data_IF_519694424631
#
_entry.id   IF_519694424631
#
_cell.length_a   1.000
_cell.length_b   1.000
_cell.length_c   1.000
_cell.angle_alpha   90.00
_cell.angle_beta   90.00
_cell.angle_gamma   90.00
#
_symmetry.space_group_name_H-M   'P 1'
#
loop_
_entity.id
_entity.type
_entity.pdbx_description
1 polymer ?
#
# COMPACT_ATOMS: atom_id res chain seq x y z
N UNK A 1 8.29 30.48 15.44
CA UNK A 1 7.25 28.66 15.28
C UNK A 1 7.55 27.62 15.96
N UNK A 2 6.76 27.44 16.97
CA UNK A 2 7.34 25.98 17.82
C UNK A 2 7.21 25.03 17.38
N UNK A 3 7.89 24.16 16.51
CA UNK A 3 7.98 22.81 16.14
C UNK A 3 7.05 21.52 16.48
N UNK A 4 5.86 21.23 16.08
CA UNK A 4 5.09 20.32 16.49
C UNK A 4 5.51 18.91 16.90
N UNK A 5 5.63 18.77 18.41
CA UNK A 5 6.22 17.42 18.19
C UNK A 5 5.30 16.41 18.19
N UNK A 6 5.55 15.26 17.85
CA UNK A 6 5.13 13.82 17.90
C UNK A 6 3.90 13.68 18.95
N UNK A 7 2.61 12.94 19.29
CA UNK A 7 1.94 12.78 20.45
C UNK A 7 2.90 11.93 21.05
N UNK A 8 3.05 11.80 22.45
CA UNK A 8 3.33 10.99 23.55
C UNK A 8 3.06 9.26 23.56
N UNK A 9 2.01 9.21 22.89
CA UNK A 9 1.36 7.78 22.44
C UNK A 9 2.26 7.23 21.88
N UNK A 10 2.40 7.90 20.32
CA UNK A 10 3.08 7.58 19.21
C UNK A 10 4.83 7.71 19.78
N UNK A 11 5.28 8.61 20.45
CA UNK A 11 6.92 8.85 20.63
C UNK A 11 7.12 7.42 21.19
N UNK A 12 6.21 6.97 22.59
CA UNK A 12 6.43 5.44 23.22
C UNK A 12 6.66 4.27 22.57
N UNK A 13 5.78 4.65 20.61
CA UNK A 13 5.44 3.21 20.42
C UNK A 13 6.76 3.26 19.12
N UNK A 14 7.53 4.21 18.69
CA UNK A 14 8.54 4.60 17.84
C UNK A 14 9.82 3.71 18.62
N UNK A 15 9.75 4.48 20.10
CA UNK A 15 10.71 4.00 20.76
C UNK A 15 10.82 2.45 21.19
N UNK A 16 9.66 1.84 21.31
CA UNK A 16 9.58 0.68 21.59
C UNK A 16 10.01 -0.13 20.07
N UNK A 17 9.10 0.45 18.91
CA UNK A 17 9.75 -0.01 17.37
C UNK A 17 11.62 -0.18 17.37
N UNK A 18 12.17 0.88 17.89
CA UNK A 18 13.49 1.45 17.35
C UNK A 18 14.17 0.28 18.28
N UNK A 19 13.88 0.35 20.03
CA UNK A 19 14.49 -0.89 20.58
C UNK A 19 14.61 -2.53 20.14
N UNK A 20 13.20 -2.78 19.77
CA UNK A 20 13.34 -3.43 19.35
C UNK A 20 13.96 -4.16 17.90
N UNK A 21 13.99 -3.51 17.13
CA UNK A 21 15.17 -3.49 15.90
C UNK A 21 16.62 -3.62 16.16
N UNK A 22 16.78 -2.50 16.26
CA UNK A 22 18.23 -2.77 17.46
C UNK A 22 18.94 -3.50 18.19
N UNK A 23 18.02 -4.51 18.77
CA UNK A 23 17.93 -5.51 19.72
C UNK A 23 18.00 -6.73 18.35
N UNK A 24 17.66 -6.70 17.89
CA UNK A 24 18.06 -7.90 16.24
C UNK A 24 19.72 -8.10 15.97
N UNK A 25 20.54 -9.11 15.64
CA UNK A 25 21.84 -8.42 15.07
C UNK A 25 22.55 -8.40 14.42
N UNK A 26 21.31 -8.50 13.31
CA UNK A 26 21.60 -8.05 11.52
C UNK A 26 21.37 -6.62 11.49
N UNK A 27 21.11 -5.78 12.62
CA UNK A 27 20.90 -4.26 12.51
C UNK A 27 22.75 -4.05 12.92
N UNK A 28 23.09 -4.84 13.54
CA UNK A 28 24.47 -4.13 14.27
C UNK A 28 25.63 -2.95 13.29
N UNK A 29 25.52 -3.42 12.01
CA UNK A 29 26.30 -2.51 11.41
C UNK A 29 25.96 -1.27 11.20
N UNK A 30 24.76 -0.87 11.69
CA UNK A 30 23.64 0.41 10.99
C UNK A 30 23.50 1.34 12.27
N UNK A 31 23.95 0.72 13.51
CA UNK A 31 23.80 1.72 14.92
C UNK A 31 24.74 2.88 14.85
N UNK A 32 25.85 2.83 14.35
CA UNK A 32 27.33 3.82 14.47
C UNK A 32 26.89 4.54 12.96
N UNK A 33 27.49 5.95 13.21
CA UNK A 33 27.66 6.44 11.87
C UNK A 33 28.48 5.62 10.86
N UNK A 34 28.93 5.67 9.46
CA UNK A 34 29.70 5.97 8.79
C UNK A 34 30.60 6.40 9.32
N UNK A 35 32.15 6.19 9.60
CA UNK A 35 33.60 6.64 9.85
C UNK A 35 33.64 8.04 8.65
N UNK A 36 34.08 9.46 9.23
CA UNK A 36 34.62 10.33 8.04
C UNK A 36 36.29 10.24 8.20
N UNK A 37 36.65 11.32 7.10
CA UNK A 37 38.28 11.44 6.87
C UNK A 37 39.00 10.08 6.47
N UNK A 38 40.03 9.54 7.34
CA UNK A 38 40.91 8.36 6.79
C UNK A 38 40.69 7.35 6.73
N UNK A 39 39.37 7.10 7.42
CA UNK A 39 38.64 5.45 7.77
C UNK A 39 37.23 5.51 6.68
N UNK A 40 36.87 6.75 6.11
CA UNK A 40 35.83 6.51 5.40
C UNK A 40 35.47 5.70 4.48
N UNK A 41 34.12 4.96 3.81
CA UNK A 41 34.79 4.16 2.67
C UNK A 41 34.92 5.16 1.42
N UNK A 42 35.61 4.92 0.48
CA UNK A 42 36.06 5.43 -0.61
C UNK A 42 34.80 5.94 -1.74
N UNK A 43 34.92 7.05 -1.75
CA UNK A 43 33.62 7.97 -1.73
C UNK A 43 32.39 8.17 -1.92
N UNK A 44 32.03 7.67 -0.48
CA UNK A 44 31.09 7.31 0.61
C UNK A 44 30.47 8.25 0.38
N UNK A 45 31.11 9.78 1.07
CA UNK A 45 30.10 10.65 1.31
C UNK A 45 30.28 12.05 0.19
N UNK A 46 30.56 11.45 -1.02
CA UNK A 46 30.50 11.80 -2.23
C UNK A 46 29.32 11.24 -3.12
N UNK A 47 28.74 10.05 -2.87
CA UNK A 47 27.82 9.21 -3.12
C UNK A 47 26.67 9.65 -2.62
N UNK A 48 26.54 9.04 -0.89
CA UNK A 48 25.49 9.50 -0.10
C UNK A 48 25.59 11.16 0.40
N UNK A 49 24.23 11.15 0.08
CA UNK A 49 24.06 12.46 0.04
C UNK A 49 23.91 12.94 2.02
N UNK A 50 22.71 12.05 2.45
CA UNK A 50 22.25 12.30 3.22
C UNK A 50 22.55 11.29 4.05
N UNK A 51 23.89 11.33 4.92
CA UNK A 51 24.42 10.16 5.74
C UNK A 51 23.58 9.75 7.54
N UNK A 52 23.07 8.93 7.85
CA UNK A 52 21.84 8.50 8.82
C UNK A 52 22.50 6.87 9.37
N UNK A 53 21.94 7.35 10.51
CA UNK A 53 22.13 5.39 11.09
C UNK A 53 21.65 5.48 12.51
N UNK A 54 20.75 3.88 13.04
CA UNK A 54 20.23 3.96 13.71
C UNK A 54 20.36 4.37 15.08
N UNK A 55 21.80 4.93 15.86
CA UNK A 55 21.74 5.38 16.42
C UNK A 55 21.52 7.37 16.43
N UNK A 56 22.09 7.46 15.56
CA UNK A 56 21.32 9.12 15.31
C UNK A 56 19.87 8.97 15.19
N UNK A 57 19.04 8.00 14.58
CA UNK A 57 18.08 8.01 14.96
C UNK A 57 17.31 7.99 16.34
N UNK A 58 17.93 7.29 16.96
CA UNK A 58 17.69 6.74 18.27
C UNK A 58 17.94 8.05 19.21
N UNK A 59 19.04 8.95 18.99
CA UNK A 59 19.05 10.27 19.85
C UNK A 59 18.00 11.10 18.90
N UNK A 60 17.56 11.36 17.94
CA UNK A 60 16.39 12.22 17.35
C UNK A 60 15.17 11.80 18.16
N UNK A 61 14.69 10.59 18.30
CA UNK A 61 14.03 9.81 19.26
C UNK A 61 13.60 10.60 20.47
N UNK A 62 15.19 10.14 21.85
CA UNK A 62 14.90 10.28 23.00
C UNK A 62 15.02 12.37 22.97
N UNK A 63 15.55 12.82 21.86
CA UNK A 63 15.51 14.72 22.10
C UNK A 63 13.82 15.02 21.25
N UNK A 64 12.84 13.96 21.34
CA UNK A 64 11.93 14.61 20.73
C UNK A 64 11.43 15.78 19.28
N UNK A 65 12.67 14.76 18.71
CA UNK A 65 12.96 15.63 17.42
C UNK A 65 11.97 15.42 16.40
N UNK A 66 10.93 14.31 16.42
CA UNK A 66 10.13 13.82 15.55
C UNK A 66 8.76 14.51 15.47
N UNK A 67 8.03 15.21 14.24
CA UNK A 67 7.15 15.64 13.93
C UNK A 67 5.48 14.78 14.06
N UNK A 68 5.97 13.78 13.61
CA UNK A 68 5.07 12.42 13.50
C UNK A 68 5.79 10.71 13.04
N UNK A 69 5.13 10.01 12.97
CA UNK A 69 5.57 8.66 12.60
C UNK A 69 6.07 9.04 11.47
N UNK A 70 5.55 9.17 10.13
CA UNK A 70 6.36 9.81 8.84
C UNK A 70 7.85 10.26 8.72
N UNK A 71 8.17 10.87 9.35
CA UNK A 71 9.28 11.53 9.93
C UNK A 71 10.39 10.71 10.09
N UNK A 72 9.79 9.70 11.40
CA UNK A 72 10.80 8.80 12.01
C UNK A 72 10.76 7.54 11.11
N UNK A 73 9.42 7.00 10.39
CA UNK A 73 9.79 5.79 8.84
C UNK A 73 10.64 6.29 8.35
N UNK A 74 10.77 7.66 7.62
CA UNK A 74 11.97 7.88 6.63
C UNK A 74 12.69 8.11 6.91
N UNK A 75 13.25 8.39 7.82
CA UNK A 75 14.72 8.50 8.22
C UNK A 75 15.39 6.97 8.59
N UNK A 76 14.33 6.30 9.00
CA UNK A 76 14.80 4.62 9.29
C UNK A 76 15.05 3.77 7.71
N UNK A 77 14.19 4.35 6.84
CA UNK A 77 14.15 4.04 5.63
C UNK A 77 15.51 4.11 4.40
N UNK A 78 15.90 5.88 5.10
CA UNK A 78 16.84 6.40 4.39
C UNK A 78 18.52 5.44 4.82
N UNK A 79 18.42 4.95 6.40
CA UNK A 79 19.81 3.93 6.28
C UNK A 79 19.80 2.92 5.84
N UNK A 80 18.58 2.48 5.07
CA UNK A 80 18.87 1.16 4.00
C UNK A 80 18.87 1.55 2.69
N UNK A 81 18.17 2.51 1.86
CA UNK A 81 18.33 3.33 0.92
C UNK A 81 19.96 3.65 0.37
N UNK A 82 20.17 4.28 1.98
CA UNK A 82 21.92 4.62 1.61
C UNK A 82 23.09 3.65 1.45
N UNK A 83 22.56 2.38 2.27
CA UNK A 83 23.37 1.31 1.99
C UNK A 83 23.23 0.41 0.90
N UNK A 84 22.09 0.37 0.26
CA UNK A 84 21.80 -0.42 -1.02
C UNK A 84 22.27 0.69 -1.94
N UNK A 85 22.14 2.25 -1.88
CA UNK A 85 22.96 2.85 -3.03
C UNK A 85 24.31 2.39 -3.09
N UNK A 86 24.93 3.02 -1.95
CA UNK A 86 26.47 2.70 -1.91
C UNK A 86 27.26 1.01 -2.00
N UNK A 87 26.20 0.43 -1.41
CA UNK A 87 26.84 -1.28 -1.73
C UNK A 87 26.20 -2.02 -2.51
N UNK A 88 27.29 -2.80 -3.40
CA UNK A 88 26.66 -3.59 -4.80
C UNK A 88 24.98 -4.57 -4.60
N UNK A 89 24.52 -4.55 -5.30
CA UNK A 89 23.42 -5.67 -4.75
C UNK A 89 23.86 -6.93 -4.36
N UNK A 90 23.84 -7.81 -3.49
CA UNK A 90 24.00 -9.23 -3.06
C UNK A 90 25.67 -9.11 -2.16
N UNK A 91 25.65 -7.84 -1.64
CA UNK A 91 26.74 -7.93 -1.13
C UNK A 91 26.47 -8.32 0.72
N UNK A 92 26.84 -8.46 1.65
CA UNK A 92 26.76 -8.78 2.61
C UNK A 92 26.13 -7.62 3.56
N UNK A 93 26.39 -6.47 2.97
CA UNK A 93 25.61 -5.01 3.76
C UNK A 93 24.25 -4.69 3.05
N UNK A 94 24.15 -4.83 1.59
CA UNK A 94 23.11 -4.74 1.03
C UNK A 94 22.11 -6.08 1.69
N UNK A 95 22.26 -7.24 1.47
CA UNK A 95 21.67 -8.13 2.27
C UNK A 95 21.05 -7.75 3.80
N UNK A 96 22.41 -7.33 4.65
CA UNK A 96 21.79 -6.81 6.21
C UNK A 96 20.64 -5.71 6.00
N UNK A 97 21.05 -4.80 4.98
CA UNK A 97 20.11 -3.62 4.93
C UNK A 97 18.55 -4.48 4.34
N UNK A 98 18.49 -5.07 3.37
CA UNK A 98 17.37 -5.67 3.05
C UNK A 98 16.30 -6.62 4.40
N UNK A 99 17.28 -7.47 4.65
CA UNK A 99 16.81 -7.91 6.28
C UNK A 99 15.90 -7.09 7.15
N UNK A 100 17.42 -6.17 7.86
CA UNK A 100 16.80 -4.86 8.57
C UNK A 100 15.12 -4.63 8.45
N UNK A 101 14.96 -4.12 7.00
CA UNK A 101 14.03 -3.12 6.17
C UNK A 101 12.79 -3.64 6.81
N UNK A 102 12.82 -5.48 6.08
CA UNK A 102 11.67 -6.41 6.51
C UNK A 102 11.74 -6.60 8.19
N UNK A 103 12.74 -6.26 8.99
CA UNK A 103 12.16 -6.48 10.24
C UNK A 103 11.21 -5.61 11.31
N UNK A 104 12.08 -4.21 10.47
CA UNK A 104 11.27 -2.83 11.16
C UNK A 104 10.27 -2.74 10.57
N UNK A 105 9.64 -3.22 9.52
CA UNK A 105 8.15 -3.44 8.60
C UNK A 105 7.05 -4.07 9.67
N UNK A 106 7.72 -5.92 9.60
CA UNK A 106 7.04 -6.45 10.48
C UNK A 106 6.72 -6.06 11.77
N UNK A 107 7.86 -5.00 12.90
CA UNK A 107 7.32 -4.43 13.55
C UNK A 107 6.24 -3.07 13.78
N UNK A 108 6.47 -2.66 12.63
CA UNK A 108 5.14 -1.31 12.10
C UNK A 108 3.80 -2.30 12.14
N UNK A 109 4.12 -3.20 11.33
CA UNK A 109 2.10 -3.88 11.46
C UNK A 109 1.76 -4.38 12.95
N UNK A 110 3.48 -5.01 13.47
CA UNK A 110 2.49 -5.73 14.57
C UNK A 110 2.08 -4.44 15.52
N UNK A 111 2.39 -3.53 15.34
CA UNK A 111 2.40 -2.04 16.28
C UNK A 111 0.51 -1.23 15.75
N UNK A 112 0.31 -1.91 14.61
CA UNK A 112 -0.63 -1.69 13.92
C UNK A 112 -0.45 0.05 13.40
N UNK A 113 0.81 0.35 13.06
CA UNK A 113 1.05 1.65 12.31
C UNK A 113 0.62 1.50 11.12
N UNK A 114 0.21 0.68 10.21
CA UNK A 114 -0.14 0.68 9.18
C UNK A 114 -1.80 0.38 9.03
N UNK A 115 -2.26 0.99 9.63
CA UNK A 115 -4.01 0.79 9.74
C UNK A 115 -4.61 0.58 8.49
N UNK A 116 -5.43 0.29 8.61
CA UNK A 116 -6.30 0.63 6.74
C UNK A 116 -7.07 1.94 7.11
N UNK A 117 -7.25 2.27 8.00
CA UNK A 117 -7.50 4.01 8.58
C UNK A 117 -7.01 4.60 8.43
N UNK A 118 -5.44 4.60 8.64
CA UNK A 118 -4.06 5.38 8.12
C UNK A 118 -4.27 5.34 6.45
N UNK A 119 -3.91 3.96 6.26
CA UNK A 119 -4.17 3.82 4.29
C UNK A 119 -5.33 4.58 3.59
N UNK A 120 -6.46 5.10 4.09
CA UNK A 120 -7.54 4.84 3.23
C UNK A 120 -7.16 7.29 3.94
N UNK A 121 -6.90 7.41 5.14
CA UNK A 121 -6.50 8.60 5.26
C UNK A 121 -5.49 9.16 4.45
N UNK A 122 -4.42 8.36 4.65
CA UNK A 122 -3.32 9.11 3.21
C UNK A 122 -3.74 9.06 1.77
N UNK A 123 -4.45 7.79 1.22
CA UNK A 123 -4.95 8.22 0.00
C UNK A 123 -6.00 8.79 -0.33
N UNK A 124 -6.88 9.17 0.60
CA UNK A 124 -7.37 11.05 0.21
C UNK A 124 -6.55 12.13 0.16
N UNK A 125 -5.74 12.10 1.69
CA UNK A 125 -4.90 13.11 1.28
C UNK A 125 -4.49 13.41 -0.03
N UNK A 126 -3.36 12.05 -0.64
CA UNK A 126 -3.03 11.85 -2.00
C UNK A 126 -4.25 12.13 -2.83
N UNK A 127 -4.91 12.00 -3.29
CA UNK A 127 -6.23 12.45 -3.72
C UNK A 127 -6.58 13.76 -4.09
N UNK A 128 -6.44 13.99 -2.79
CA UNK A 128 -6.62 15.50 -2.74
C UNK A 128 -5.59 16.84 -3.05
N UNK A 129 -3.95 16.38 -2.79
CA UNK A 129 -2.95 16.84 -2.95
C UNK A 129 -3.14 17.00 -5.02
N UNK A 130 -3.53 15.89 -5.65
CA UNK A 130 -3.27 15.51 -6.88
C UNK A 130 -4.80 16.48 -7.39
N UNK A 131 -5.66 16.19 -6.77
CA UNK A 131 -6.85 17.33 -7.69
C UNK A 131 -6.63 18.88 -7.26
N UNK A 132 -5.68 19.52 -6.02
CA UNK A 132 -5.05 20.55 -6.04
C UNK A 132 -4.01 21.06 -7.00
N UNK A 133 -3.01 20.02 -7.53
CA UNK A 133 -2.11 19.72 -8.66
C UNK A 133 -2.79 20.09 -9.89
N UNK A 134 -3.48 19.21 -9.98
CA UNK A 134 -4.11 19.39 -11.56
C UNK A 134 -5.15 20.55 -11.63
N UNK A 135 -5.76 21.06 -10.58
CA UNK A 135 -6.86 22.60 -10.65
C UNK A 135 -5.70 23.57 -10.71
N UNK A 136 -4.51 23.88 -9.84
CA UNK A 136 -3.58 24.71 -10.18
C UNK A 136 -2.58 24.42 -11.52
N UNK A 137 -2.96 23.36 -12.24
CA UNK A 137 -2.15 23.59 -13.75
C UNK A 137 -2.23 24.63 -14.61
N UNK A 138 -0.70 24.59 -15.35
CA UNK A 138 -1.36 25.96 -16.36
C UNK A 138 -2.08 25.42 -17.50
N UNK A 139 -2.65 26.21 -17.79
CA UNK A 139 -4.13 26.68 -19.20
C UNK A 139 -3.20 25.29 -20.32
N UNK A 140 -2.11 25.54 -20.00
CA UNK A 140 -2.06 24.47 -21.51
C UNK A 140 -1.49 22.84 -21.39
N UNK A 141 -1.46 22.67 -20.04
CA UNK A 141 -1.15 21.73 -18.96
C UNK A 141 -2.88 20.96 -19.03
N UNK A 142 -3.51 21.80 -18.63
CA UNK A 142 -5.65 21.16 -17.98
C UNK A 142 -5.86 20.84 -19.60
N UNK A 143 -5.35 21.73 -20.64
CA UNK A 143 -6.50 21.24 -22.10
C UNK A 143 -5.50 19.89 -22.72
N UNK A 144 -4.51 19.66 -22.16
CA UNK A 144 -3.48 18.58 -22.58
C UNK A 144 -4.05 17.09 -21.60
N UNK A 145 -4.04 17.18 -20.44
CA UNK A 145 -4.61 16.45 -19.67
C UNK A 145 -6.39 16.01 -19.25
N UNK A 146 -7.19 17.07 -20.47
CA UNK A 146 -8.62 17.03 -20.47
C UNK A 146 -8.63 16.29 -21.73
N UNK A 147 -7.55 16.25 -23.07
CA UNK A 147 -8.10 15.72 -24.11
C UNK A 147 -7.31 14.29 -24.08
N UNK A 148 -6.56 13.72 -22.60
CA UNK A 148 -5.91 12.81 -22.59
C UNK A 148 -7.08 11.46 -21.64
N UNK A 149 -7.76 12.44 -20.70
CA UNK A 149 -9.08 11.91 -20.30
C UNK A 149 -9.98 11.39 -20.92
N UNK A 150 -10.39 12.45 -21.61
CA UNK A 150 -11.61 12.00 -22.70
C UNK A 150 -11.42 11.07 -23.60
N UNK A 151 -9.71 10.75 -24.25
CA UNK A 151 -9.14 10.13 -25.13
C UNK A 151 -9.23 8.35 -24.14
N UNK A 152 -9.23 8.06 -23.29
CA UNK A 152 -9.18 7.32 -22.57
C UNK A 152 -10.92 6.29 -22.34
N UNK A 153 -11.86 7.17 -22.82
CA UNK A 153 -13.13 6.76 -22.72
C UNK A 153 -13.76 5.80 -23.75
N UNK A 154 -12.67 5.64 -24.55
CA UNK A 154 -12.52 4.69 -25.96
C UNK A 154 -11.75 3.38 -25.80
N UNK A 155 -11.36 2.88 -24.41
CA UNK A 155 -11.13 1.67 -24.57
C UNK A 155 -11.45 1.20 -23.33
N UNK A 156 -12.90 0.78 -24.06
CA UNK A 156 -13.49 -0.74 -23.54
C UNK A 156 -13.00 -1.60 -22.80
N UNK A 157 -12.86 -2.13 -21.61
CA UNK A 157 -12.58 -3.23 -20.75
C UNK A 157 -11.13 -3.37 -19.87
N UNK A 158 -11.31 -1.96 -18.88
CA UNK A 158 -11.07 -1.40 -17.05
C UNK A 158 -11.52 -1.03 -16.32
N UNK A 159 -12.53 -0.67 -16.85
CA UNK A 159 -13.54 0.24 -15.52
C UNK A 159 -13.31 -0.86 -14.20
N UNK A 160 -12.84 -0.41 -13.42
CA UNK A 160 -12.69 -0.49 -11.62
C UNK A 160 -13.82 -0.85 -11.53
N UNK A 161 -14.57 -1.79 -10.52
CA UNK A 161 -15.79 -2.01 -9.97
C UNK A 161 -15.94 -0.85 -9.17
N UNK A 162 -16.36 -0.18 -8.85
CA UNK A 162 -16.84 0.90 -8.07
C UNK A 162 -17.67 0.25 -6.84
N UNK A 163 -17.80 1.46 -6.02
CA UNK A 163 -18.31 1.03 -4.83
C UNK A 163 -20.08 0.84 -4.98
N UNK A 164 -20.20 1.58 -5.74
CA UNK A 164 -21.86 1.38 -6.09
C UNK A 164 -22.00 -0.12 -6.75
N UNK A 165 -20.96 -0.07 -8.08
CA UNK A 165 -21.42 -1.66 -8.28
C UNK A 165 -21.33 -2.34 -7.44
N UNK A 166 -20.63 -2.70 -6.35
CA UNK A 166 -20.28 -3.83 -5.43
C UNK A 166 -21.72 -3.76 -4.57
N UNK A 167 -21.90 -2.60 -4.31
CA UNK A 167 -23.24 -2.82 -3.38
C UNK A 167 -24.61 -3.09 -4.02
N UNK A 168 -24.95 -2.63 -5.81
CA UNK A 168 -25.71 -3.42 -6.43
C UNK A 168 -25.25 -4.80 -6.48
N UNK A 169 -24.19 -5.22 -6.77
CA UNK A 169 -23.79 -6.35 -7.14
C UNK A 169 -24.31 -7.59 -5.89
N UNK A 170 -24.35 -6.92 -4.46
CA UNK A 170 -24.37 -7.36 -3.56
C UNK A 170 -26.24 -7.96 -3.20
N UNK A 171 -26.64 -7.01 -3.56
CA UNK A 171 -28.06 -6.65 -3.38
C UNK A 171 -28.88 -7.61 -4.55
N UNK A 172 -27.55 -7.66 -5.76
CA UNK A 172 -28.38 -8.96 -6.91
C UNK A 172 -27.88 -10.25 -6.49
N UNK A 173 -27.14 -10.14 -5.80
CA UNK A 173 -27.20 -11.90 -5.66
C UNK A 173 -27.85 -12.37 -4.26
N UNK A 174 -28.34 -11.45 -3.52
CA UNK A 174 -29.97 -11.96 -2.78
C UNK A 174 -31.04 -11.62 -3.04
N UNK A 175 -30.93 -11.26 -4.20
CA UNK A 175 -32.28 -11.55 -5.11
C UNK A 175 -32.51 -12.98 -5.97
N UNK A 176 -31.49 -13.75 -6.05
CA UNK A 176 -31.23 -14.80 -6.15
C UNK A 176 -31.34 -15.94 -5.52
N UNK A 177 -32.70 -16.76 -5.61
CA UNK A 177 -32.93 -17.58 -4.46
C UNK A 177 -32.99 -18.95 -4.84
N UNK A 178 -32.01 -19.51 -6.19
CA UNK A 178 -32.91 -20.77 -6.96
C UNK A 178 -31.09 -21.65 -6.93
N UNK A 179 -31.12 -22.63 -6.27
CA UNK A 179 -29.58 -23.55 -6.37
C UNK A 179 -29.30 -23.57 -7.25
N UNK A 180 -30.01 -23.32 -8.35
CA UNK A 180 -29.23 -23.31 -10.00
C UNK A 180 -28.38 -21.96 -10.27
N UNK A 181 -28.83 -21.19 -9.80
CA UNK A 181 -28.29 -19.89 -10.37
C UNK A 181 -26.56 -20.00 -9.23
N UNK A 182 -26.56 -21.11 -8.06
CA UNK A 182 -25.29 -21.01 -7.42
C UNK A 182 -24.70 -22.12 -8.27
N UNK A 183 -24.88 -22.85 -8.82
CA UNK A 183 -24.36 -23.95 -9.93
C UNK A 183 -23.38 -23.33 -10.89
N UNK A 184 -24.30 -22.56 -11.71
CA UNK A 184 -24.00 -21.34 -13.22
C UNK A 184 -22.78 -20.71 -12.43
N UNK A 185 -22.84 -20.02 -11.44
CA UNK A 185 -21.59 -18.80 -10.74
C UNK A 185 -20.35 -19.71 -10.31
N UNK A 186 -20.35 -20.81 -9.96
CA UNK A 186 -19.70 -21.34 -9.36
C UNK A 186 -18.75 -21.83 -10.77
N UNK A 187 -19.45 -22.21 -11.68
CA UNK A 187 -19.14 -22.42 -12.89
C UNK A 187 -18.57 -21.36 -13.77
N UNK A 188 -18.99 -20.40 -13.68
CA UNK A 188 -18.43 -18.77 -14.16
C UNK A 188 -17.16 -18.72 -13.38
N UNK A 189 -17.11 -18.82 -11.78
CA UNK A 189 -15.66 -18.47 -11.30
C UNK A 189 -14.50 -19.20 -11.96
N UNK A 190 -14.89 -21.22 -11.79
CA UNK A 190 -13.87 -21.88 -12.36
C UNK A 190 -13.50 -21.66 -13.70
N UNK A 191 -14.24 -20.99 -14.68
CA UNK A 191 -13.99 -20.67 -15.98
C UNK A 191 -13.07 -19.52 -15.78
N UNK A 192 -12.90 -18.40 -15.23
CA UNK A 192 -12.10 -17.26 -14.90
C UNK A 192 -11.44 -17.16 -14.24
N UNK A 193 -11.16 -17.65 -12.59
CA UNK A 193 -10.33 -18.37 -11.59
C UNK A 193 -10.63 -19.31 -10.53
N UNK A 194 -9.48 -20.46 -11.71
CA UNK A 194 -9.75 -21.74 -11.56
C UNK A 194 -8.67 -22.06 -10.13
N UNK A 195 -8.30 -20.93 -9.62
CA UNK A 195 -7.65 -21.05 -8.02
C UNK A 195 -8.09 -20.96 -7.09
N UNK A 196 -9.62 -20.31 -7.32
CA UNK A 196 -10.62 -20.66 -6.21
C UNK A 196 -11.29 -21.71 -6.07
N UNK A 197 -10.19 -22.43 -4.82
CA UNK A 197 -11.35 -23.40 -4.66
C UNK A 197 -12.47 -23.40 -4.05
N UNK A 198 -13.70 -23.43 -4.61
CA UNK A 198 -15.14 -23.14 -3.92
C UNK A 198 -15.53 -24.29 -3.15
N UNK A 199 -14.54 -24.86 -2.32
CA UNK A 199 -15.19 -26.22 -1.84
C UNK A 199 -16.89 -26.84 -2.19
N UNK A 200 -16.68 -27.93 -3.46
CA UNK A 200 -17.44 -28.61 -4.07
C UNK A 200 -18.85 -28.42 -3.94
N UNK A 201 -19.51 -28.09 -3.66
CA UNK A 201 -20.75 -27.13 -3.65
C UNK A 201 -21.90 -26.14 -2.60
N UNK A 202 -20.79 -25.26 -2.35
CA UNK A 202 -21.17 -23.34 -1.77
C UNK A 202 -20.33 -22.68 -1.94
N UNK A 203 -21.31 -21.89 -2.27
CA UNK A 203 -20.47 -20.66 -2.52
C UNK A 203 -20.21 -19.89 -1.29
N UNK A 204 -19.53 -20.36 -0.48
CA UNK A 204 -18.52 -19.33 0.90
C UNK A 204 -17.19 -18.80 -0.01
N UNK A 205 -17.33 -18.00 -0.71
CA UNK A 205 -15.76 -17.01 -1.47
C UNK A 205 -15.82 -15.67 -0.52
N UNK A 206 -14.98 -15.27 -0.23
CA UNK A 206 -15.09 -13.54 -0.06
C UNK A 206 -14.92 -13.16 -1.31
N UNK A 207 -15.85 -11.97 -1.57
CA UNK A 207 -15.96 -11.19 -2.99
C UNK A 207 -14.94 -10.66 -3.15
N UNK A 208 -13.71 -10.06 -2.21
CA UNK A 208 -12.54 -9.47 -2.50
C UNK A 208 -11.35 -10.06 -2.94
N UNK A 209 -11.67 -11.30 -3.18
CA UNK A 209 -10.88 -12.33 -3.66
C UNK A 209 -10.89 -12.35 -4.93
N UNK A 210 -11.89 -11.81 -5.85
CA UNK A 210 -12.20 -12.02 -7.42
C UNK A 210 -11.73 -11.00 -7.96
N UNK A 211 -11.32 -11.48 -9.43
CA UNK A 211 -10.61 -11.06 -10.11
C UNK A 211 -11.51 -10.03 -10.36
N UNK A 212 -11.01 -8.58 -11.19
CA UNK A 212 -12.18 -7.51 -11.94
C UNK A 212 -12.93 -8.49 -13.60
N UNK A 213 -12.50 -9.23 -14.00
CA UNK A 213 -13.06 -10.29 -15.33
C UNK A 213 -13.99 -10.85 -14.58
N UNK A 214 -13.42 -12.03 -13.37
CA UNK A 214 -14.16 -12.61 -12.75
C UNK A 214 -16.05 -11.65 -12.15
N UNK A 215 -15.52 -10.69 -11.71
CA UNK A 215 -16.78 -9.56 -11.26
C UNK A 215 -17.89 -9.08 -12.52
N UNK A 216 -17.22 -8.87 -13.01
CA UNK A 216 -17.96 -8.49 -14.52
C UNK A 216 -18.88 -9.94 -15.24
N UNK A 217 -18.30 -10.99 -15.60
CA UNK A 217 -18.93 -12.11 -15.79
C UNK A 217 -20.19 -12.26 -14.97
N UNK A 218 -19.85 -12.34 -13.11
CA UNK A 218 -21.11 -12.34 -12.50
C UNK A 218 -22.33 -11.85 -12.56
N UNK A 219 -21.76 -10.43 -12.68
CA UNK A 219 -22.55 -9.21 -12.34
C UNK A 219 -23.26 -9.27 -14.09
N UNK A 220 -22.71 -9.62 -15.13
CA UNK A 220 -23.55 -10.24 -16.36
C UNK A 220 -24.79 -11.16 -16.43
N UNK A 221 -24.03 -12.08 -15.98
CA UNK A 221 -24.78 -13.48 -15.36
C UNK A 221 -26.41 -12.87 -14.46
N UNK A 222 -25.83 -12.45 -13.47
CA UNK A 222 -26.96 -11.84 -12.92
C UNK A 222 -28.05 -11.02 -12.88
N UNK A 223 -27.31 -9.81 -13.86
CA UNK A 223 -28.52 -9.24 -14.24
C UNK A 223 -29.45 -9.65 -15.36
N UNK A 224 -28.77 -10.80 -16.52
CA UNK A 224 -29.45 -11.70 -17.25
C UNK A 224 -30.29 -12.47 -16.51
N UNK A 225 -30.19 -13.02 -15.65
CA UNK A 225 -31.26 -13.90 -14.83
C UNK A 225 -32.03 -12.74 -14.18
N UNK A 226 -31.94 -11.75 -13.47
CA UNK A 226 -32.64 -10.92 -12.62
C UNK A 226 -33.82 -10.51 -14.22
N UNK A 227 -33.46 -10.21 -15.67
CA UNK A 227 -34.15 -9.60 -16.63
C UNK A 227 -35.02 -10.67 -16.88
N UNK A 228 -35.30 -11.91 -16.95
CA UNK A 228 -35.11 -13.17 -17.20
C UNK A 228 -36.48 -13.46 -16.68
N UNK A 229 -36.15 -13.34 -15.19
CA UNK A 229 -36.84 -13.21 -13.92
C UNK A 229 -38.13 -12.33 -14.29
N UNK A 230 -37.99 -11.43 -14.75
CA UNK A 230 -38.80 -10.03 -14.83
C UNK A 230 -38.38 -8.76 -13.50
N UNK A 231 -37.26 -9.58 -13.10
CA UNK A 231 -36.63 -8.33 -12.20
C UNK A 231 -35.77 -7.73 -12.55
N UNK A 232 -35.24 -6.04 -12.30
CA UNK A 232 -34.31 -5.41 -12.42
C UNK A 232 -33.36 -5.37 -11.58
N UNK A 233 -32.49 -5.64 -12.35
CA UNK A 233 -30.82 -5.11 -11.43
C UNK A 233 -30.69 -4.07 -10.70
N UNK A 234 -30.10 -3.88 -9.60
CA UNK A 234 -30.07 -2.50 -8.63
C UNK A 234 -29.52 -1.60 -9.13
N UNK A 235 -29.82 -0.25 -9.30
CA UNK A 235 -29.22 0.96 -9.46
C UNK A 235 -29.00 1.78 -8.54
#
# INVERSE_FOLDING_TARGET
MTQKNMEDSMQKRVSTILENLMNHPVTRPFHIPVPTGEDAPANYFEIIKNPIDLGTIKQKVEDKKYSSFKEFFTDVELVWKNAETYNEPGSPISVLASESRRIFLSLCRKDNLFTLSSWCNETYSLKKKLSDVIQSAPNKIKQHLNNQLNQKQNKQNNTLFTENEMVNFIKAYQMLPNEECQRDMIKIINEHQPEIDTGLQTLDVDITNFSLPTMHALRDYMKSTLEHSGLKYPE
#
